data_IF_785921733329
#
_entry.id   IF_785921733329
#
_cell.length_a   1.000
_cell.length_b   1.000
_cell.length_c   1.000
_cell.angle_alpha   90.00
_cell.angle_beta   90.00
_cell.angle_gamma   90.00
#
_symmetry.space_group_name_H-M   'P 1'
#
loop_
_entity.id
_entity.type
_entity.pdbx_description
1 polymer ?
#
# COMPACT_ATOMS: atom_id res chain seq x y z
N UNK A 1 7.54 -15.59 -32.08
CA UNK A 1 7.98 -14.73 -31.02
C UNK A 1 6.86 -14.32 -30.38
N UNK A 2 6.65 -14.43 -29.15
CA UNK A 2 5.14 -14.09 -28.69
C UNK A 2 5.34 -12.36 -28.44
N UNK A 3 4.09 -11.80 -29.47
CA UNK A 3 3.91 -10.58 -28.97
C UNK A 3 2.82 -10.07 -27.96
N UNK A 4 3.83 -9.77 -26.82
CA UNK A 4 3.05 -9.49 -25.53
C UNK A 4 1.98 -8.41 -25.47
N UNK A 5 2.10 -7.55 -26.23
CA UNK A 5 1.25 -6.75 -26.47
C UNK A 5 -0.52 -6.80 -26.19
N UNK A 6 -0.50 -8.04 -27.72
CA UNK A 6 -1.38 -8.40 -27.90
C UNK A 6 -2.35 -9.68 -26.99
N UNK A 7 -1.58 -10.37 -25.87
CA UNK A 7 -1.85 -11.05 -24.64
C UNK A 7 -2.30 -10.58 -23.96
N UNK A 8 -1.61 -9.36 -22.93
CA UNK A 8 -1.69 -8.71 -21.92
C UNK A 8 -2.78 -7.79 -22.01
N UNK A 9 -4.05 -7.26 -20.92
CA UNK A 9 -4.50 -6.43 -20.64
C UNK A 9 -4.36 -5.58 -21.08
N UNK A 10 -5.05 -4.31 -21.73
CA UNK A 10 -4.68 -3.03 -22.21
C UNK A 10 -4.92 -1.94 -20.98
N UNK A 11 -5.22 -2.34 -20.03
CA UNK A 11 -5.09 -1.60 -18.93
C UNK A 11 -3.88 -2.08 -18.65
N UNK A 12 -3.13 -3.28 -18.27
CA UNK A 12 -1.72 -3.36 -17.98
C UNK A 12 -0.67 -2.94 -18.65
N UNK A 13 -0.76 -2.78 -20.26
CA UNK A 13 0.41 -2.75 -20.99
C UNK A 13 0.46 -0.53 -21.25
N UNK A 14 -0.66 -0.21 -20.63
CA UNK A 14 -0.47 1.27 -20.52
C UNK A 14 0.21 1.71 -18.83
N UNK A 15 0.22 0.83 -18.31
CA UNK A 15 0.76 1.32 -17.12
C UNK A 15 2.48 1.37 -17.15
N UNK A 16 3.30 2.15 -17.00
CA UNK A 16 4.55 2.44 -17.07
C UNK A 16 5.38 2.25 -15.77
N UNK A 17 6.40 1.45 -15.69
CA UNK A 17 7.05 1.47 -15.09
C UNK A 17 7.68 1.81 -13.89
N UNK A 18 7.23 2.13 -12.35
CA UNK A 18 7.65 2.82 -11.56
C UNK A 18 9.31 3.02 -12.04
N UNK A 19 9.64 4.15 -11.60
CA UNK A 19 11.48 4.51 -11.91
C UNK A 19 11.83 4.30 -10.77
N UNK A 20 11.02 4.08 -9.68
CA UNK A 20 11.78 4.19 -8.32
C UNK A 20 13.15 2.54 -8.33
N UNK A 21 13.07 1.66 -8.92
CA UNK A 21 13.64 0.53 -8.89
C UNK A 21 15.03 0.97 -9.51
N UNK A 22 15.38 2.06 -10.57
CA UNK A 22 16.28 1.98 -11.19
C UNK A 22 17.21 2.63 -10.32
N UNK A 23 16.75 3.92 -9.72
CA UNK A 23 17.32 4.42 -8.55
C UNK A 23 17.91 3.36 -7.38
N UNK A 24 17.54 2.99 -6.95
CA UNK A 24 17.73 1.46 -5.88
C UNK A 24 19.05 0.79 -6.62
N UNK A 25 19.08 0.33 -7.57
CA UNK A 25 19.92 -0.44 -8.56
C UNK A 25 21.23 0.57 -8.75
N UNK A 26 20.58 2.02 -8.79
CA UNK A 26 22.25 2.96 -9.32
C UNK A 26 22.78 2.91 -7.73
N UNK A 27 21.63 3.42 -6.36
CA UNK A 27 21.80 3.63 -5.27
C UNK A 27 22.81 2.56 -4.71
N UNK A 28 22.46 1.41 -5.14
CA UNK A 28 23.12 -0.25 -4.83
C UNK A 28 24.71 -0.40 -5.19
N UNK A 29 25.01 0.31 -5.94
CA UNK A 29 25.81 -0.20 -7.27
C UNK A 29 26.94 1.39 -6.83
N UNK A 30 26.70 2.42 -5.42
CA UNK A 30 27.30 2.99 -5.11
C UNK A 30 28.09 3.51 -3.47
N UNK A 31 29.19 3.26 -3.57
CA UNK A 31 29.64 3.46 -2.18
C UNK A 31 30.19 4.60 -1.48
N UNK A 32 29.81 4.33 -0.33
CA UNK A 32 29.13 5.93 0.55
C UNK A 32 28.14 6.81 0.09
N UNK A 33 27.44 6.25 -0.15
CA UNK A 33 26.11 7.05 -0.29
C UNK A 33 24.66 6.47 0.62
N UNK A 34 24.35 7.52 0.94
CA UNK A 34 23.16 7.76 2.47
C UNK A 34 21.94 7.42 1.01
N UNK A 35 20.96 6.67 1.10
CA UNK A 35 19.88 6.29 0.79
C UNK A 35 18.49 6.85 1.17
N UNK A 36 17.73 7.72 0.48
CA UNK A 36 16.58 8.84 1.05
C UNK A 36 15.33 7.60 -0.07
N UNK A 37 15.77 6.71 -0.59
CA UNK A 37 14.64 6.27 -1.73
C UNK A 37 14.30 5.35 -1.26
N UNK A 38 13.79 4.84 -0.30
CA UNK A 38 12.91 3.71 0.30
C UNK A 38 12.47 4.50 1.99
N UNK A 39 11.51 4.40 2.28
CA UNK A 39 10.92 5.03 4.00
C UNK A 39 11.06 3.95 4.59
N UNK A 40 11.65 3.15 4.95
CA UNK A 40 12.43 2.07 6.03
C UNK A 40 12.63 2.18 7.10
N UNK A 41 12.43 2.18 8.54
CA UNK A 41 12.61 2.38 9.56
C UNK A 41 14.36 1.66 9.44
N UNK A 42 15.27 2.58 10.20
CA UNK A 42 16.79 2.39 10.47
C UNK A 42 16.71 1.27 11.54
N UNK A 43 15.63 1.40 12.37
CA UNK A 43 15.44 0.82 14.01
C UNK A 43 15.25 -1.26 13.67
N UNK A 44 16.04 -1.82 14.24
CA UNK A 44 15.33 -3.29 14.26
C UNK A 44 14.46 -3.27 14.79
N UNK A 45 13.05 -4.44 14.40
CA UNK A 45 11.97 -4.35 15.59
C UNK A 45 12.27 -5.17 16.52
N UNK A 46 11.60 -4.16 17.52
CA UNK A 46 11.62 -4.41 18.93
C UNK A 46 11.68 -6.30 19.22
N UNK A 47 12.30 -6.64 20.13
CA UNK A 47 13.07 -7.92 20.44
C UNK A 47 11.76 -8.76 20.92
N UNK A 48 10.76 -8.13 21.98
CA UNK A 48 9.26 -8.44 22.20
C UNK A 48 8.70 -9.03 20.95
N UNK A 49 8.48 -8.04 19.88
CA UNK A 49 7.27 -8.56 18.71
C UNK A 49 8.12 -9.79 18.08
N UNK A 50 9.79 -9.72 18.20
CA UNK A 50 10.42 -10.38 17.11
C UNK A 50 10.14 -12.44 17.62
N UNK A 51 10.66 -11.85 18.93
CA UNK A 51 10.48 -13.02 20.35
C UNK A 51 8.60 -13.63 19.95
N UNK A 52 7.75 -12.73 19.70
CA UNK A 52 6.51 -13.42 19.49
C UNK A 52 5.81 -14.29 18.29
N UNK A 53 6.70 -13.63 17.70
CA UNK A 53 6.26 -14.19 15.73
C UNK A 53 7.46 -15.71 15.67
N UNK A 54 9.07 -15.66 16.55
CA UNK A 54 9.14 -16.54 16.80
C UNK A 54 8.76 -17.79 17.45
N UNK A 55 8.24 -17.65 18.93
CA UNK A 55 6.98 -17.97 19.08
C UNK A 55 5.94 -18.92 18.56
N UNK A 56 5.47 -18.06 17.67
CA UNK A 56 4.10 -18.36 16.67
C UNK A 56 4.82 -19.83 15.81
N UNK A 57 5.92 -19.84 15.20
CA UNK A 57 6.18 -20.52 14.65
C UNK A 57 7.03 -21.30 14.97
N UNK A 58 7.32 -21.23 16.10
CA UNK A 58 7.31 -22.64 17.40
C UNK A 58 6.59 -23.90 17.51
N UNK A 59 4.84 -22.72 17.58
CA UNK A 59 3.86 -23.16 18.00
C UNK A 59 3.34 -23.85 17.36
N UNK A 60 3.84 -23.89 15.66
CA UNK A 60 2.88 -24.32 14.66
C UNK A 60 1.52 -23.64 14.65
N UNK A 61 1.53 -22.40 14.70
CA UNK A 61 0.93 -21.13 14.19
C UNK A 61 0.87 -21.02 12.72
N UNK A 62 0.82 -22.04 12.23
CA UNK A 62 0.89 -21.64 10.36
C UNK A 62 -0.12 -22.20 9.34
N UNK A 63 -1.46 -22.39 9.86
CA UNK A 63 -2.58 -22.76 9.47
C UNK A 63 -3.08 -21.06 8.62
N UNK A 64 -3.84 -22.10 7.64
CA UNK A 64 -4.54 -20.67 7.09
C UNK A 64 -5.64 -20.02 8.18
N UNK A 65 -5.52 -18.48 8.24
CA UNK A 65 -6.95 -17.62 8.46
C UNK A 65 -8.48 -17.32 8.27
N UNK A 66 -8.72 -16.58 8.48
CA UNK A 66 -9.55 -16.56 7.90
C UNK A 66 -9.55 -15.01 6.79
N UNK A 67 -10.33 -14.74 5.55
CA UNK A 67 -9.61 -13.32 4.30
C UNK A 67 -9.89 -12.20 5.06
N UNK A 68 -10.29 -12.35 6.12
CA UNK A 68 -10.01 -10.49 6.87
C UNK A 68 -9.12 -10.62 7.46
N UNK A 69 -8.64 -11.72 7.95
CA UNK A 69 -7.32 -12.21 8.97
C UNK A 69 -7.62 -12.36 9.96
N UNK A 70 -6.28 -12.41 11.35
CA UNK A 70 -6.52 -13.26 12.21
C UNK A 70 -7.37 -12.70 12.97
N UNK A 71 -8.15 -13.25 13.80
CA UNK A 71 -9.63 -13.21 14.82
C UNK A 71 -9.50 -12.17 15.88
N UNK A 72 -7.47 -12.51 16.41
CA UNK A 72 -6.85 -11.66 17.73
C UNK A 72 -6.31 -10.42 17.14
N UNK A 73 -5.79 -10.51 15.87
CA UNK A 73 -5.45 -9.07 15.56
C UNK A 73 -6.52 -8.44 15.25
N UNK A 74 -7.40 -9.16 14.30
CA UNK A 74 -8.18 -8.26 14.72
C UNK A 74 -9.25 -7.28 15.53
N UNK A 75 -9.30 -7.97 17.02
CA UNK A 75 -9.87 -7.06 18.04
C UNK A 75 -8.71 -6.35 18.14
N UNK A 76 -7.54 -6.65 18.46
CA UNK A 76 -6.39 -5.89 18.94
C UNK A 76 -6.19 -4.22 18.00
N UNK A 77 -6.81 -4.32 16.89
CA UNK A 77 -7.32 -3.50 16.10
C UNK A 77 -7.97 -2.36 16.28
N UNK A 78 -9.33 -3.62 16.50
CA UNK A 78 -10.24 -2.57 16.91
C UNK A 78 -9.81 -1.89 18.39
N UNK A 79 -9.27 -2.56 19.45
CA UNK A 79 -9.28 -1.94 20.88
C UNK A 79 -8.05 -0.83 20.56
N UNK A 80 -7.14 -1.18 19.78
CA UNK A 80 -6.39 -0.20 19.40
C UNK A 80 -7.04 1.65 18.99
N UNK A 81 -7.94 1.31 17.63
CA UNK A 81 -8.57 2.56 16.88
C UNK A 81 -9.83 3.07 18.39
N UNK A 82 -10.27 2.12 19.07
CA UNK A 82 -10.81 2.62 20.34
C UNK A 82 -9.88 3.51 21.38
N UNK A 83 -8.85 3.00 21.81
CA UNK A 83 -7.96 3.81 23.04
C UNK A 83 -7.44 4.76 22.37
N UNK A 84 -6.72 4.82 20.58
CA UNK A 84 -5.55 5.87 20.46
C UNK A 84 -6.56 6.72 20.02
N UNK A 85 -7.90 6.81 19.00
CA UNK A 85 -8.83 7.52 18.33
C UNK A 85 -10.26 7.58 18.43
N UNK A 86 -10.89 7.02 19.63
CA UNK A 86 -11.85 6.87 20.14
C UNK A 86 -13.18 6.61 19.06
N UNK A 87 -12.19 5.67 18.40
CA UNK A 87 -13.14 4.82 16.84
C UNK A 87 -13.81 3.98 17.31
N UNK A 88 -14.56 3.36 16.98
CA UNK A 88 -15.26 2.16 18.00
C UNK A 88 -16.11 1.28 16.28
N UNK A 89 -14.83 0.38 15.65
CA UNK A 89 -14.89 -0.76 14.41
C UNK A 89 -15.17 -1.93 14.89
N UNK A 90 -16.53 -2.62 14.48
CA UNK A 90 -16.36 -4.30 15.13
C UNK A 90 -15.53 -5.03 13.79
N UNK A 91 -14.56 -5.71 14.97
CA UNK A 91 -13.39 -6.37 14.20
C UNK A 91 -13.91 -7.59 13.10
N UNK A 92 -15.15 -8.23 13.01
CA UNK A 92 -15.87 -9.14 12.16
C UNK A 92 -16.27 -8.56 10.92
N UNK A 93 -16.38 -7.60 10.87
CA UNK A 93 -17.10 -6.68 9.97
C UNK A 93 -17.31 -5.64 9.51
N UNK A 94 -16.03 -4.74 9.96
CA UNK A 94 -15.43 -3.26 9.41
C UNK A 94 -13.84 -3.44 9.22
N UNK A 95 -13.28 -4.74 9.51
CA UNK A 95 -11.53 -4.54 9.89
C UNK A 95 -11.46 -5.18 8.89
N UNK A 96 -10.16 -5.55 8.08
CA UNK A 96 -9.56 -6.14 6.72
C UNK A 96 -8.49 -5.99 6.84
N UNK A 97 -7.64 -7.07 6.91
CA UNK A 97 -5.98 -7.00 6.96
C UNK A 97 -5.79 -7.43 5.77
N UNK A 98 -4.88 -6.90 5.25
CA UNK A 98 -3.78 -6.95 3.78
C UNK A 98 -2.57 -6.86 4.04
N UNK A 99 -2.20 -7.49 2.96
CA UNK A 99 -0.56 -7.59 2.51
C UNK A 99 0.06 -6.45 2.35
N UNK A 100 0.14 -5.55 3.28
CA UNK A 100 0.49 -3.60 3.23
C UNK A 100 -0.78 -3.07 2.44
N UNK A 101 -0.57 -1.69 2.80
CA UNK A 101 -0.75 -0.35 2.27
C UNK A 101 -1.51 -0.80 1.22
N UNK A 102 -0.52 -1.05 0.30
CA UNK A 102 -1.29 -0.60 -1.53
C UNK A 102 -2.26 -1.99 -1.63
N UNK A 103 -2.63 -2.96 -1.07
CA UNK A 103 -3.44 -3.68 -1.30
C UNK A 103 -4.75 -3.11 -0.79
N UNK A 104 -4.51 -2.48 0.52
CA UNK A 104 -5.52 -2.12 1.33
C UNK A 104 -6.20 -0.79 0.11
N UNK A 105 -5.29 -0.21 -0.23
CA UNK A 105 -5.45 1.07 -1.36
C UNK A 105 -6.46 0.48 -2.83
N UNK A 106 -6.02 -0.89 -3.41
CA UNK A 106 -6.15 -1.27 -4.74
C UNK A 106 -8.06 -2.14 -4.03
N UNK A 107 -7.64 -2.69 -2.83
CA UNK A 107 -9.24 -3.05 -2.48
C UNK A 107 -10.23 -1.80 -2.49
N UNK A 108 -9.77 -1.11 -1.66
CA UNK A 108 -10.64 -0.18 -1.31
C UNK A 108 -11.49 0.62 -2.75
N UNK A 109 -10.30 1.27 -3.71
CA UNK A 109 -10.72 1.34 -5.06
C UNK A 109 -11.81 0.82 -5.70
N UNK A 110 -11.20 -0.41 -5.79
CA UNK A 110 -12.13 -1.74 -6.61
C UNK A 110 -13.68 -1.83 -5.92
N UNK A 111 -13.50 -1.12 -4.63
CA UNK A 111 -14.87 -1.57 -4.25
C UNK A 111 -15.67 -0.11 -4.31
N UNK A 112 -15.22 0.56 -4.65
CA UNK A 112 -15.94 2.28 -4.37
C UNK A 112 -15.70 2.61 -6.24
N UNK A 113 -15.16 2.49 -7.14
CA UNK A 113 -14.63 3.10 -8.38
C UNK A 113 -15.35 2.29 -9.51
N UNK A 114 -16.26 2.94 -10.25
CA UNK A 114 -16.35 2.29 -10.94
C UNK A 114 -15.80 2.74 -12.60
N UNK A 115 -16.02 2.52 -13.82
CA UNK A 115 -15.14 2.20 -15.04
C UNK A 115 -15.36 3.91 -15.58
N UNK A 116 -14.53 4.49 -15.88
CA UNK A 116 -14.74 6.32 -16.09
C UNK A 116 -14.97 6.79 -15.08
N UNK A 117 -15.04 6.83 -14.23
CA UNK A 117 -15.18 7.20 -12.28
C UNK A 117 -13.95 8.25 -12.57
N UNK A 118 -13.82 9.10 -12.38
CA UNK A 118 -12.79 10.44 -11.73
C UNK A 118 -12.32 10.14 -10.73
N UNK A 119 -10.99 10.23 -10.51
CA UNK A 119 -10.37 10.00 -9.08
C UNK A 119 -9.09 11.02 -9.21
N UNK A 120 -9.20 12.01 -7.87
CA UNK A 120 -8.47 12.90 -7.80
C UNK A 120 -7.25 12.73 -6.75
N UNK A 121 -5.90 12.91 -7.44
CA UNK A 121 -4.63 12.33 -7.21
C UNK A 121 -3.61 13.86 -6.94
N UNK A 122 -3.59 14.34 -5.62
CA UNK A 122 -2.65 15.09 -5.14
C UNK A 122 -1.21 14.73 -5.65
N UNK A 123 -0.62 15.66 -6.25
CA UNK A 123 0.93 15.26 -6.57
C UNK A 123 1.94 16.17 -5.62
N UNK A 124 3.09 15.52 -5.37
CA UNK A 124 3.43 14.30 -5.15
C UNK A 124 2.75 13.47 -4.39
N UNK A 125 2.53 11.94 -4.66
CA UNK A 125 1.77 10.95 -3.49
C UNK A 125 2.69 9.93 -4.04
N UNK A 126 1.98 9.06 -2.89
CA UNK A 126 2.43 7.39 -3.09
C UNK A 126 2.08 6.63 -4.49
N UNK A 127 3.61 6.07 -5.23
CA UNK A 127 2.85 6.06 -6.74
C UNK A 127 2.20 4.47 -6.98
N UNK A 128 1.44 4.09 -5.70
CA UNK A 128 0.35 3.10 -6.75
C UNK A 128 -0.90 4.18 -6.87
N UNK A 129 -1.54 5.00 -6.16
CA UNK A 129 -2.87 5.95 -6.59
C UNK A 129 -3.21 5.46 -7.88
N UNK A 130 -1.76 6.03 -8.79
CA UNK A 130 -2.64 6.59 -9.91
C UNK A 130 -2.55 5.04 -10.94
N UNK A 131 -1.72 4.13 -10.86
CA UNK A 131 -1.63 2.84 -11.27
C UNK A 131 -3.18 2.14 -10.71
N UNK A 132 -3.24 2.18 -9.79
CA UNK A 132 -4.45 1.24 -9.39
C UNK A 132 -6.09 2.05 -10.13
N UNK A 133 -5.93 2.94 -9.91
CA UNK A 133 -6.94 3.77 -10.68
C UNK A 133 -7.52 3.43 -12.19
N UNK A 134 -6.12 3.88 -12.84
CA UNK A 134 -6.17 2.88 -14.09
C UNK A 134 -6.60 1.61 -14.28
N UNK A 135 -5.87 0.51 -13.31
CA UNK A 135 -6.12 -0.78 -13.23
C UNK A 135 -7.59 -1.08 -12.89
N UNK A 136 -8.87 -0.40 -12.54
CA UNK A 136 -10.04 -0.71 -12.25
C UNK A 136 -10.73 0.01 -13.13
N UNK A 137 -10.59 0.89 -14.29
CA UNK A 137 -10.95 1.24 -15.09
C UNK A 137 -11.20 3.23 -15.06
N UNK A 138 -10.47 3.79 -13.69
CA UNK A 138 -11.24 5.10 -13.57
C UNK A 138 -9.86 5.94 -13.86
N UNK A 139 -10.58 6.90 -14.13
CA UNK A 139 -10.01 8.29 -14.92
C UNK A 139 -8.79 9.14 -13.67
N UNK A 140 -7.54 8.99 -13.43
CA UNK A 140 -6.94 9.39 -12.53
C UNK A 140 -7.07 11.28 -13.19
N UNK A 141 -7.37 11.92 -12.17
CA UNK A 141 -7.27 13.87 -12.38
C UNK A 141 -6.04 14.01 -11.28
N UNK A 142 -4.86 14.45 -11.93
CA UNK A 142 -3.63 14.85 -11.20
C UNK A 142 -4.14 16.31 -11.03
N UNK A 143 -3.72 16.55 -9.59
CA UNK A 143 -3.72 18.18 -8.97
C UNK A 143 -2.24 17.84 -8.67
N UNK A 144 -1.69 19.38 -9.12
CA UNK A 144 0.11 19.19 -8.99
C UNK A 144 0.10 20.21 -7.66
N UNK A 145 0.48 19.81 -6.75
CA UNK A 145 0.47 20.82 -5.58
C UNK A 145 2.28 21.42 -5.64
N UNK A 146 2.16 22.38 -4.82
CA UNK A 146 3.32 23.35 -4.87
C UNK A 146 3.90 23.55 -3.36
N UNK A 147 5.29 23.07 -3.28
CA UNK A 147 5.75 23.81 -2.09
C UNK A 147 5.87 25.53 -1.68
N UNK A 148 5.25 26.37 -2.55
CA UNK A 148 4.81 27.46 -1.93
C UNK A 148 3.30 27.63 -1.01
N UNK A 149 2.99 26.49 -1.29
CA UNK A 149 1.22 25.98 -0.44
C UNK A 149 1.41 25.11 0.66
N UNK A 150 2.53 24.74 1.34
CA UNK A 150 3.21 23.40 1.50
C UNK A 150 2.43 22.31 1.21
N UNK A 151 2.32 22.54 -0.17
CA UNK A 151 2.20 20.93 -1.18
C UNK A 151 0.41 20.57 -0.57
N UNK A 152 -0.08 21.82 0.22
CA UNK A 152 -1.69 21.64 -0.12
C UNK A 152 -2.71 21.38 -1.11
N UNK A 153 -3.63 21.29 -1.32
CA UNK A 153 -4.62 21.36 -2.41
C UNK A 153 -5.25 22.61 -2.29
N UNK A 154 -4.65 23.80 -3.22
CA UNK A 154 -5.47 25.10 -2.90
C UNK A 154 -6.80 24.64 -4.09
N UNK A 155 -7.61 25.96 -3.92
CA UNK A 155 -9.08 25.93 -5.30
C UNK A 155 -8.06 26.90 -6.05
#
# INVERSE_FOLDING_TARGET
MINYDEVLSSSVVNIKPSGIRKFFDISASMEGVISLGVGEPDFQTPWQIRKAGINSLQQGKTKYTSNKGNDVLLKEISSYMQRKYHLNYNPKEQILVTVGGSEAIDVAIRAIVNVGDEVIIPQPSYVCYEPITRLVGGVPVIINTKAENDFKVTT
#
